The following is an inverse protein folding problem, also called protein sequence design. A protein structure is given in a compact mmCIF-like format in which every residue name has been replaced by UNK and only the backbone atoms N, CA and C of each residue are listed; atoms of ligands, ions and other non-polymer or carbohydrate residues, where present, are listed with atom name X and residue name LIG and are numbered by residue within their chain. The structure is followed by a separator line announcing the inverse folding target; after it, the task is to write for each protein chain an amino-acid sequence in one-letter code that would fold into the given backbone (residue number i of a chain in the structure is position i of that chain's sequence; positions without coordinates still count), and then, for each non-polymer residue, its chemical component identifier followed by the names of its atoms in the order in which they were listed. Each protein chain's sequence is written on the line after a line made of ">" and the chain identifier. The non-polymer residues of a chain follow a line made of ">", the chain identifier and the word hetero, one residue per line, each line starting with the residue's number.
data_IF_371812004274
#
_entry.id   IF_371812004274
#
_cell.length_a   1.000
_cell.length_b   1.000
_cell.length_c   1.000
_cell.angle_alpha   90.00
_cell.angle_beta   90.00
_cell.angle_gamma   90.00
#
_symmetry.space_group_name_H-M   'P 1'
#
loop_
_entity.id
_entity.type
_entity.pdbx_description
1 polymer ?
#
# COMPACT_ATOMS: atom_id res chain seq x y z
N UNK A 1 -4.23 17.38 8.18
CA UNK A 1 -3.88 16.58 9.14
C UNK A 1 -3.08 17.70 10.38
N UNK A 2 -3.27 17.03 11.65
CA UNK A 2 -2.95 17.48 12.82
C UNK A 2 -1.06 17.32 13.20
N UNK A 3 -0.71 18.77 13.61
CA UNK A 3 1.02 18.42 14.36
C UNK A 3 0.90 18.29 16.19
N UNK A 4 2.18 17.35 16.43
CA UNK A 4 2.68 16.84 17.17
C UNK A 4 3.03 17.62 17.98
N UNK A 5 3.40 17.43 19.26
CA UNK A 5 4.03 18.60 20.21
C UNK A 5 5.06 19.11 20.01
N UNK A 6 6.40 18.20 19.32
CA UNK A 6 7.22 19.10 18.72
C UNK A 6 7.06 19.27 16.97
N UNK A 7 6.02 19.81 16.46
CA UNK A 7 5.17 20.18 15.47
C UNK A 7 5.71 19.47 14.25
N UNK A 8 5.78 18.45 14.50
CA UNK A 8 5.62 16.97 13.16
C UNK A 8 4.32 17.18 12.86
N UNK A 9 3.49 17.11 11.40
CA UNK A 9 3.30 15.98 11.18
C UNK A 9 2.66 15.20 10.84
N UNK A 10 1.10 14.41 10.82
CA UNK A 10 0.95 13.22 11.42
C UNK A 10 -0.38 12.85 10.73
N UNK A 11 -1.02 11.86 10.13
CA UNK A 11 -1.66 11.34 9.04
C UNK A 11 -2.83 11.29 10.62
N UNK A 12 -4.18 11.75 10.13
CA UNK A 12 -5.24 12.04 11.26
C UNK A 12 -5.61 9.90 11.41
N UNK A 13 -5.78 9.31 12.20
CA UNK A 13 -6.07 8.40 12.95
C UNK A 13 -7.54 8.18 12.63
N UNK A 14 -8.09 6.36 12.10
CA UNK A 14 -9.25 6.35 11.29
C UNK A 14 -10.30 6.76 12.48
N UNK A 15 -10.06 6.83 13.64
CA UNK A 15 -11.21 7.44 14.35
C UNK A 15 -11.30 8.95 14.12
N UNK A 16 -10.54 10.15 14.23
CA UNK A 16 -10.44 11.42 14.03
C UNK A 16 -10.68 11.40 12.82
N UNK A 17 -10.35 10.24 11.60
CA UNK A 17 -10.97 10.24 9.95
C UNK A 17 -12.65 10.46 10.40
N UNK A 18 -12.83 9.52 11.03
CA UNK A 18 -14.94 9.05 10.96
C UNK A 18 -15.26 10.28 11.51
N UNK A 19 -14.75 10.81 12.59
CA UNK A 19 -15.77 11.80 13.96
C UNK A 19 -15.20 13.22 12.79
N UNK A 20 -14.75 12.84 11.79
CA UNK A 20 -14.69 14.67 10.84
C UNK A 20 -15.28 14.52 9.64
N UNK A 21 -15.15 13.11 8.85
CA UNK A 21 -16.21 12.82 8.02
C UNK A 21 -16.90 12.37 8.23
N UNK A 22 -18.31 11.82 8.76
CA UNK A 22 -18.72 11.07 9.06
C UNK A 22 -19.88 10.29 8.25
N UNK A 23 -20.27 10.97 7.08
CA UNK A 23 -20.47 10.64 6.05
C UNK A 23 -19.23 9.85 4.82
N UNK A 24 -18.07 10.00 4.98
CA UNK A 24 -17.33 9.08 4.67
C UNK A 24 -16.88 7.90 4.56
N UNK A 25 -16.98 6.51 3.28
CA UNK A 25 -17.10 5.37 4.02
C UNK A 25 -15.31 5.65 3.45
N UNK A 26 -14.20 4.86 4.43
CA UNK A 26 -13.14 4.78 4.27
C UNK A 26 -12.32 3.50 4.33
N UNK A 27 -13.03 2.14 4.95
CA UNK A 27 -13.18 1.33 4.75
C UNK A 27 -12.81 0.17 4.04
N UNK A 28 -11.97 0.52 3.44
CA UNK A 28 -11.57 0.16 1.67
C UNK A 28 -10.72 -1.40 2.25
N UNK A 29 -11.37 -2.80 2.10
CA UNK A 29 -10.92 -3.64 1.92
C UNK A 29 -10.02 -4.01 1.45
N UNK A 30 -8.87 -4.78 1.75
CA UNK A 30 -7.16 -5.32 1.21
C UNK A 30 -7.88 -6.13 -0.40
N UNK A 31 -7.39 -5.46 -1.34
CA UNK A 31 -7.55 -6.62 -2.50
C UNK A 31 -6.94 -7.70 -2.23
N UNK A 32 -7.76 -8.76 -2.68
CA UNK A 32 -7.50 -10.44 -3.06
C UNK A 32 -7.09 -10.31 -4.45
N UNK A 33 -6.08 -10.45 -4.73
CA UNK A 33 -5.50 -11.23 -6.26
C UNK A 33 -5.69 -12.48 -6.98
N UNK A 34 -6.01 -13.04 -5.77
CA UNK A 34 -6.56 -14.59 -5.98
C UNK A 34 -7.64 -14.67 -7.03
N UNK A 35 -7.43 -15.66 -7.96
CA UNK A 35 -8.55 -16.13 -8.81
C UNK A 35 -9.49 -16.65 -8.32
N UNK A 36 -9.29 -17.94 -7.30
CA UNK A 36 -9.88 -18.90 -6.28
C UNK A 36 -9.65 -18.46 -5.08
N UNK A 37 -10.59 -18.28 -4.44
CA UNK A 37 -10.61 -17.78 -2.64
C UNK A 37 -10.17 -19.14 -2.45
N UNK A 38 -10.03 -20.05 -3.01
CA UNK A 38 -9.57 -21.82 -2.52
C UNK A 38 -8.52 -22.22 -2.13
N UNK A 39 -7.71 -20.94 -3.08
CA UNK A 39 -6.27 -21.20 -2.79
C UNK A 39 -5.75 -20.33 -1.81
N UNK A 40 -3.93 -20.88 -2.02
CA UNK A 40 -3.68 -20.51 -0.94
C UNK A 40 -2.84 -18.96 -1.48
N UNK A 41 -3.12 -17.58 -0.82
CA UNK A 41 -2.40 -15.99 -1.27
C UNK A 41 -1.18 -16.14 -1.77
N UNK A 42 -0.28 -17.24 -0.79
CA UNK A 42 1.43 -17.38 -1.71
C UNK A 42 1.32 -17.84 -2.47
N UNK A 43 1.23 -19.33 -2.49
CA UNK A 43 1.64 -20.23 -3.79
C UNK A 43 0.53 -20.66 -4.37
N UNK A 44 -0.55 -20.16 -4.50
CA UNK A 44 -1.62 -20.83 -5.15
C UNK A 44 -2.03 -22.24 -5.14
N UNK A 45 -1.72 -23.14 -4.03
CA UNK A 45 -1.90 -24.34 -4.19
C UNK A 45 -3.40 -24.51 -3.23
N UNK A 46 -4.65 -25.44 -3.68
CA UNK A 46 -5.54 -25.24 -3.14
C UNK A 46 -5.73 -26.13 -1.75
N UNK A 47 -6.46 -25.08 -0.99
CA UNK A 47 -6.98 -24.92 0.38
C UNK A 47 -7.06 -26.48 0.93
N UNK A 48 -6.88 -27.18 1.46
CA UNK A 48 -7.38 -28.41 2.57
C UNK A 48 -9.05 -28.44 3.25
N UNK A 49 -9.17 -27.19 3.64
CA UNK A 49 -10.10 -26.90 4.75
C UNK A 49 -10.89 -25.66 4.72
N UNK A 50 -11.64 -25.55 5.04
CA UNK A 50 -12.49 -24.63 5.21
C UNK A 50 -11.72 -23.78 6.49
N UNK A 51 -11.12 -24.36 7.30
CA UNK A 51 -10.52 -23.72 8.32
C UNK A 51 -8.90 -23.09 7.80
N UNK A 52 -8.64 -23.17 6.77
CA UNK A 52 -7.29 -22.44 5.68
C UNK A 52 -8.03 -21.60 5.33
N UNK A 53 -8.63 -20.30 5.26
CA UNK A 53 -9.23 -19.51 4.63
C UNK A 53 -8.32 -18.42 3.74
N UNK A 54 -6.94 -18.76 3.69
CA UNK A 54 -6.03 -17.73 3.13
C UNK A 54 -4.66 -18.49 2.89
N UNK A 55 -4.15 -19.42 3.60
CA UNK A 55 -3.01 -19.78 3.77
C UNK A 55 -2.80 -21.39 3.60
N UNK A 56 -2.09 -22.26 2.71
CA UNK A 56 -1.83 -23.79 2.94
C UNK A 56 -0.94 -24.19 4.04
N UNK A 57 -0.24 -23.44 4.36
CA UNK A 57 0.64 -23.34 5.67
C UNK A 57 0.88 -22.32 6.79
N UNK A 58 1.51 -22.57 7.50
CA UNK A 58 2.12 -21.26 8.54
C UNK A 58 3.50 -20.71 7.72
N UNK A 59 4.22 -21.51 6.77
CA UNK A 59 5.43 -20.88 5.82
C UNK A 59 4.65 -20.15 5.19
N UNK A 60 4.11 -20.55 4.51
CA UNK A 60 3.12 -19.68 3.04
C UNK A 60 2.58 -18.08 3.62
N UNK A 61 2.27 -18.11 5.11
CA UNK A 61 1.23 -16.81 5.76
C UNK A 61 2.67 -16.10 6.25
N UNK A 62 4.16 -16.59 6.94
CA UNK A 62 5.45 -15.94 7.00
C UNK A 62 5.46 -15.48 6.03
N UNK A 63 6.04 -15.93 4.70
CA UNK A 63 6.33 -15.46 3.49
C UNK A 63 5.71 -14.55 2.76
N UNK A 64 4.04 -14.57 2.65
CA UNK A 64 3.43 -13.65 2.64
C UNK A 64 3.36 -12.19 3.64
N UNK A 65 2.93 -12.20 4.46
CA UNK A 65 3.35 -11.21 5.85
C UNK A 65 4.40 -10.49 5.42
N UNK A 66 5.95 -11.14 5.15
CA UNK A 66 7.00 -10.34 5.00
C UNK A 66 7.25 -9.65 3.91
N UNK A 67 6.57 -9.76 3.16
CA UNK A 67 6.56 -9.28 1.64
C UNK A 67 5.63 -8.01 1.83
N UNK A 68 4.09 -8.20 2.11
CA UNK A 68 3.14 -7.26 2.14
C UNK A 68 3.47 -5.98 2.61
N UNK A 69 2.58 -5.25 2.49
CA UNK A 69 2.51 -3.73 3.22
C UNK A 69 2.54 -3.70 4.52
N UNK A 70 1.66 -4.67 5.02
CA UNK A 70 1.25 -5.18 6.36
C UNK A 70 2.65 -4.89 7.43
N UNK A 71 2.87 -4.01 8.19
CA UNK A 71 3.56 -4.16 9.46
C UNK A 71 4.60 -3.08 9.14
N UNK A 72 5.37 -2.84 7.95
CA UNK A 72 5.72 -1.43 7.30
C UNK A 72 5.98 -0.06 8.01
N UNK A 73 4.73 0.13 9.34
CA UNK A 73 4.53 1.68 9.81
C UNK A 73 3.75 2.62 8.64
N UNK A 74 2.80 2.13 7.92
CA UNK A 74 1.92 2.69 7.47
C UNK A 74 1.00 3.42 8.15
N UNK A 75 0.17 4.35 7.60
CA UNK A 75 -0.52 5.46 8.53
C UNK A 75 -1.57 4.35 8.04
N UNK A 76 -2.91 4.26 8.94
CA UNK A 76 -3.69 3.68 8.78
C UNK A 76 -4.82 4.39 8.24
N UNK A 77 -4.42 5.78 7.36
CA UNK A 77 -5.66 6.57 6.40
C UNK A 77 -5.05 6.40 4.72
N UNK A 78 -3.70 6.34 5.60
CA UNK A 78 -3.03 6.07 4.09
C UNK A 78 -3.61 4.85 3.37
N UNK A 79 -2.96 4.15 4.37
CA UNK A 79 -3.17 2.11 3.73
C UNK A 79 -4.47 1.66 3.42
N UNK A 80 -5.55 2.69 3.56
CA UNK A 80 -6.78 2.65 3.44
C UNK A 80 -7.40 3.17 1.68
N UNK A 81 -6.42 4.42 1.75
CA UNK A 81 -6.28 5.06 0.19
C UNK A 81 -5.27 3.72 -0.53
N UNK A 82 -4.27 3.40 -0.26
CA UNK A 82 -3.75 2.15 -1.02
C UNK A 82 -4.67 0.96 -1.08
N UNK A 83 -5.37 0.78 -0.76
CA UNK A 83 -6.83 -0.25 -0.64
C UNK A 83 -7.28 -0.02 -1.74
N UNK A 84 -8.12 1.50 -1.56
CA UNK A 84 -9.10 2.11 -2.36
C UNK A 84 -8.78 2.04 -3.78
N UNK A 85 -7.44 2.45 -4.10
CA UNK A 85 -6.99 2.51 -5.76
C UNK A 85 -6.31 1.24 -5.87
N UNK A 86 -6.17 -0.10 -5.42
CA UNK A 86 -5.54 -1.03 -5.48
C UNK A 86 -4.00 -1.02 -5.97
N UNK A 87 -3.58 -0.52 -5.09
CA UNK A 87 -2.15 -0.15 -5.08
C UNK A 87 -1.45 0.41 -6.14
N UNK A 88 -2.24 0.74 -7.29
CA UNK A 88 -2.15 1.32 -8.52
C UNK A 88 -1.81 2.50 -8.30
N UNK A 89 -0.60 3.66 -9.03
CA UNK A 89 -0.39 4.79 -9.46
C UNK A 89 -1.32 5.11 -9.88
N UNK A 90 -2.31 6.51 -9.37
CA UNK A 90 -3.45 6.92 -10.38
C UNK A 90 -3.07 7.97 -11.84
N UNK A 91 -1.90 8.32 -11.70
CA UNK A 91 -0.90 8.83 -12.55
C UNK A 91 -0.95 8.09 -13.63
N UNK A 92 0.57 7.18 -13.61
CA UNK A 92 1.27 6.25 -14.74
C UNK A 92 0.67 5.29 -14.53
N UNK A 93 -0.48 4.76 -14.13
CA UNK A 93 -0.86 2.99 -13.55
C UNK A 93 0.07 1.85 -13.47
N UNK A 94 1.33 2.74 -13.17
CA UNK A 94 2.19 1.58 -12.27
C UNK A 94 1.80 0.84 -11.02
N UNK A 95 1.54 -0.68 -10.83
CA UNK A 95 0.72 -1.34 -10.20
C UNK A 95 1.75 -2.09 -9.19
N UNK A 96 1.72 -1.42 -7.72
CA UNK A 96 2.60 -1.18 -6.95
C UNK A 96 2.28 -2.83 -5.91
N UNK A 97 2.82 -4.01 -6.83
CA UNK A 97 2.42 -5.33 -6.34
C UNK A 97 3.98 -5.99 -6.82
N UNK A 98 4.36 -6.71 -5.93
CA UNK A 98 5.32 -7.75 -6.98
C UNK A 98 4.97 -8.92 -6.96
N UNK A 99 5.15 -9.76 -7.85
CA UNK A 99 4.96 -11.00 -8.27
C UNK A 99 5.96 -11.63 -7.95
N UNK A 100 5.82 -12.56 -7.12
CA UNK A 100 6.61 -13.73 -6.05
C UNK A 100 6.91 -15.12 -6.92
N UNK A 101 7.77 -15.55 -6.61
CA UNK A 101 8.18 -17.46 -7.25
C UNK A 101 7.17 -17.67 -7.59
N UNK A 102 6.08 -18.12 -6.90
CA UNK A 102 4.84 -18.35 -7.35
C UNK A 102 4.05 -18.35 -8.32
N UNK A 103 4.49 -16.62 -8.89
CA UNK A 103 3.87 -15.60 -10.06
C UNK A 103 2.38 -15.56 -9.43
N UNK A 104 2.48 -15.43 -8.16
CA UNK A 104 1.21 -14.63 -7.31
C UNK A 104 1.51 -13.22 -6.72
N UNK A 105 0.71 -12.15 -6.94
CA UNK A 105 0.87 -11.08 -6.77
C UNK A 105 0.75 -10.62 -5.30
N UNK A 106 1.40 -9.86 -4.42
CA UNK A 106 1.51 -9.37 -3.22
C UNK A 106 2.04 -7.93 -3.19
N UNK A 107 0.79 -7.58 -2.95
CA UNK A 107 0.77 -5.96 -2.42
C UNK A 107 2.22 -5.47 -1.25
N UNK A 108 2.49 -4.34 -2.29
CA UNK A 108 4.55 -4.57 -1.24
C UNK A 108 4.35 -3.03 -0.75
N UNK A 109 3.67 -2.31 -1.49
CA UNK A 109 3.64 -0.89 -1.33
C UNK A 109 4.98 -0.04 -1.48
N UNK A 110 6.03 -0.93 -2.25
CA UNK A 110 6.79 -0.15 -2.15
C UNK A 110 6.73 0.63 -3.48
N UNK A 111 6.92 2.15 -3.66
CA UNK A 111 6.35 2.95 -4.44
C UNK A 111 5.10 3.83 -4.54
N UNK A 112 4.03 3.18 -4.54
CA UNK A 112 2.77 4.04 -3.89
C UNK A 112 3.35 4.66 -2.83
N UNK A 113 2.56 5.73 -2.44
CA UNK A 113 2.58 6.65 -1.47
C UNK A 113 1.29 7.51 -1.77
N UNK A 114 0.61 8.04 -0.60
CA UNK A 114 -0.46 8.87 -0.72
C UNK A 114 -0.04 10.25 -0.70
N UNK A 115 -0.62 11.20 -2.19
CA UNK A 115 -0.53 12.28 -2.30
C UNK A 115 -1.70 13.17 -2.38
N UNK A 116 -1.24 14.14 -1.27
CA UNK A 116 -3.09 15.70 -1.80
C UNK A 116 -2.86 16.01 -3.18
N UNK A 117 -4.23 15.91 -3.67
CA UNK A 117 -4.51 16.88 -4.49
C UNK A 117 -4.41 18.18 -4.50
N UNK A 118 -5.29 18.74 -3.44
CA UNK A 118 -4.57 19.98 -3.22
C UNK A 118 -3.98 20.18 -1.87
N UNK A 119 -2.77 20.65 -2.17
CA UNK A 119 -1.72 20.63 -1.31
C UNK A 119 -1.99 21.30 0.23
N UNK A 120 -0.96 20.95 1.41
CA UNK A 120 -1.94 20.95 2.45
C UNK A 120 -1.55 22.59 2.46
N UNK A 121 -0.39 22.92 2.22
CA UNK A 121 0.10 24.41 2.15
C UNK A 121 -1.13 25.26 1.67
N UNK A 122 -1.75 25.07 1.04
CA UNK A 122 -2.71 25.28 0.08
C UNK A 122 -4.46 25.44 0.65
N UNK A 123 -4.28 24.76 1.78
CA UNK A 123 -5.79 24.31 2.41
C UNK A 123 -6.19 22.92 2.60
N UNK A 124 -5.23 22.32 1.90
CA UNK A 124 -6.00 20.14 1.51
C UNK A 124 -6.06 19.89 2.70
N UNK A 125 -7.43 19.04 2.70
CA UNK A 125 -7.85 18.32 3.63
C UNK A 125 -7.11 17.00 3.59
N UNK A 126 -7.41 16.22 4.74
CA UNK A 126 -6.98 14.34 4.50
C UNK A 126 -8.58 13.95 4.27
N UNK A 127 -9.41 14.72 3.62
CA UNK A 127 -10.56 14.03 2.94
C UNK A 127 -10.49 12.77 1.91
N UNK A 128 -10.67 11.83 1.66
CA UNK A 128 -10.39 10.73 0.73
C UNK A 128 -10.47 11.30 -0.75
N UNK A 129 -11.42 11.96 -1.10
CA UNK A 129 -11.41 12.90 -2.77
C UNK A 129 -10.14 13.83 -2.52
N UNK A 130 -10.06 14.24 -1.67
CA UNK A 130 -8.50 14.84 -1.76
C UNK A 130 -7.06 13.94 -1.90
N UNK A 131 -7.24 13.01 -1.42
CA UNK A 131 -6.32 12.13 -1.68
C UNK A 131 -6.15 10.91 -2.55
N UNK A 132 -4.87 10.97 -2.76
CA UNK A 132 -4.55 9.90 -4.20
C UNK A 132 -3.11 8.89 -4.53
N UNK A 133 -3.33 7.93 -4.44
CA UNK A 133 -2.53 6.58 -4.53
C UNK A 133 -1.20 7.00 -6.00
N UNK A 134 -0.21 7.48 -5.67
CA UNK A 134 1.09 7.58 -6.79
C UNK A 134 2.75 7.12 -6.80
N UNK A 135 3.03 6.65 -7.75
CA UNK A 135 4.09 6.39 -7.49
C UNK A 135 5.19 7.01 -6.91
N UNK A 136 5.76 6.91 -5.84
CA UNK A 136 7.50 7.51 -6.12
C UNK A 136 8.15 8.63 -7.00
N UNK A 137 8.47 7.91 -8.51
CA UNK A 137 8.62 8.95 -9.44
C UNK A 137 7.64 10.03 -9.54
N UNK A 138 6.43 9.66 -10.03
CA UNK A 138 5.72 10.79 -10.37
C UNK A 138 5.49 11.47 -9.06
N UNK A 139 5.37 11.33 -7.73
CA UNK A 139 4.99 11.78 -6.62
C UNK A 139 6.73 12.80 -6.54
N UNK A 140 7.52 12.33 -6.71
CA UNK A 140 8.79 13.29 -7.44
C UNK A 140 8.87 14.25 -8.45
N UNK A 141 8.01 13.75 -9.30
CA UNK A 141 7.48 14.79 -10.67
C UNK A 141 7.11 15.90 -9.88
N UNK A 142 5.60 15.86 -9.28
CA UNK A 142 4.94 16.77 -8.71
C UNK A 142 5.77 17.63 -8.02
N UNK A 143 6.74 17.41 -6.86
CA UNK A 143 7.13 17.84 -6.19
C UNK A 143 8.11 18.68 -6.84
N UNK A 144 9.08 18.63 -8.05
CA UNK A 144 9.91 19.07 -8.91
C UNK A 144 11.19 18.57 -8.07
N UNK A 145 10.93 17.10 -8.13
CA UNK A 145 12.63 16.46 -7.32
C UNK A 145 12.71 15.67 -8.61
N UNK A 146 14.38 15.87 -8.20
CA UNK A 146 14.82 15.28 -9.29
C UNK A 146 14.93 13.51 -8.88
N UNK A 147 14.25 12.61 -9.84
CA UNK A 147 14.58 11.40 -9.43
C UNK A 147 15.83 11.10 -9.92
N UNK A 148 16.91 10.52 -8.82
CA UNK A 148 17.98 10.11 -8.81
C UNK A 148 17.61 8.54 -9.58
N UNK A 149 17.64 8.77 -10.79
CA UNK A 149 17.16 7.79 -11.96
C UNK A 149 17.52 6.23 -11.71
N UNK A 150 18.90 5.84 -11.27
CA UNK A 150 19.44 5.46 -10.74
C UNK A 150 19.33 4.15 -9.65
N UNK A 151 18.74 4.90 -8.44
CA UNK A 151 18.06 4.05 -7.49
C UNK A 151 17.00 3.66 -6.92
N UNK A 152 15.87 3.73 -7.97
CA UNK A 152 14.05 3.82 -7.24
C UNK A 152 13.82 2.67 -7.97
N UNK A 153 14.28 2.23 -9.20
CA UNK A 153 14.00 0.74 -10.39
C UNK A 153 14.82 -0.62 -9.82
N UNK A 154 16.00 -0.34 -8.98
CA UNK A 154 17.25 -0.91 -8.70
C UNK A 154 16.49 -1.18 -7.13
N UNK A 155 16.40 -0.34 -5.95
CA UNK A 155 16.24 -0.70 -5.06
C UNK A 155 14.93 -1.55 -4.53
N UNK A 156 14.25 -1.18 -5.31
CA UNK A 156 12.39 -2.66 -5.00
C UNK A 156 12.62 -3.61 -5.88
N UNK A 157 13.70 -4.20 -6.56
CA UNK A 157 13.87 -5.44 -7.05
C UNK A 157 14.77 -6.03 -6.09
N UNK A 158 16.07 -5.02 -6.09
CA UNK A 158 17.51 -5.67 -5.53
C UNK A 158 17.10 -5.97 -3.70
N UNK A 159 16.26 -4.67 -3.18
CA UNK A 159 15.73 -5.02 -1.80
C UNK A 159 15.17 -6.66 -1.33
N UNK A 160 14.35 -6.87 -2.29
CA UNK A 160 13.83 -8.54 -2.35
C UNK A 160 15.32 -9.62 -2.74
N UNK A 161 15.42 -9.52 -3.62
CA UNK A 161 17.01 -9.83 -4.37
C UNK A 161 17.82 -10.02 -3.42
N UNK A 162 18.11 -9.53 -2.60
CA UNK A 162 19.91 -9.54 -1.93
C UNK A 162 19.30 -9.49 -0.45
N UNK A 163 18.35 -9.76 0.51
CA UNK A 163 17.72 -10.58 1.57
C UNK A 163 17.41 -12.08 1.98
N UNK A 164 17.03 -12.62 0.42
CA UNK A 164 16.59 -14.07 0.51
C UNK A 164 17.19 -14.83 -0.72
N UNK A 165 18.27 -15.21 -0.58
CA UNK A 165 19.46 -16.59 -1.50
C UNK A 165 18.16 -17.43 -1.53
#
# INVERSE_FOLDING_TARGET
>A
MPYNNNGKRYWLSLWNYAKQYPNDNILYQMPDYRADKNTCKWCGQSLKSKRQQSYCCEDCKIEFQRLAVWGRGVAPLPYRILCRDNFTCKECGLFGAYKNKHGLFVPIAVGPDVHHLIQVSEGGTDQQNNLITICNDCHNQIHGIKSNTKKNLVKSSIYYSEQNP
#
